data_IF_686658000290
#
_entry.id   IF_686658000290
#
_cell.length_a   1.000
_cell.length_b   1.000
_cell.length_c   1.000
_cell.angle_alpha   90.00
_cell.angle_beta   90.00
_cell.angle_gamma   90.00
#
_symmetry.space_group_name_H-M   'P 1'
#
loop_
_entity.id
_entity.type
_entity.pdbx_description
1 polymer ?
#
# COMPACT_ATOMS: atom_id res chain seq x y z
N UNK A 1 11.44 -5.65 -14.93
CA UNK A 1 11.31 -7.18 -14.91
C UNK A 1 12.23 -8.03 -14.64
N UNK A 2 13.31 -7.65 -14.90
CA UNK A 2 14.72 -8.40 -14.82
C UNK A 2 15.65 -8.74 -13.55
N UNK A 3 15.07 -8.18 -12.56
CA UNK A 3 15.82 -8.28 -11.56
C UNK A 3 15.39 -9.41 -10.59
N UNK A 4 14.19 -9.57 -10.77
CA UNK A 4 13.35 -10.39 -9.87
C UNK A 4 13.54 -12.42 -10.15
N UNK A 5 13.97 -12.94 -11.39
CA UNK A 5 14.21 -14.25 -12.04
C UNK A 5 15.27 -14.53 -11.35
N UNK A 6 16.44 -14.35 -11.46
CA UNK A 6 17.97 -15.07 -10.96
C UNK A 6 18.16 -14.81 -9.32
N UNK A 7 17.35 -14.50 -8.72
CA UNK A 7 17.31 -14.36 -7.22
C UNK A 7 16.24 -14.67 -6.03
N UNK A 8 15.87 -16.26 -6.79
CA UNK A 8 15.16 -17.10 -5.32
C UNK A 8 15.70 -17.74 -4.68
N UNK A 9 15.62 -16.97 -3.52
CA UNK A 9 15.54 -17.94 -2.27
C UNK A 9 15.67 -19.16 -1.67
N UNK A 10 14.05 -19.10 -1.73
CA UNK A 10 13.43 -20.54 -1.57
C UNK A 10 12.19 -20.45 -2.52
N UNK A 11 12.17 -21.75 -2.88
CA UNK A 11 10.41 -21.66 -3.54
C UNK A 11 10.34 -23.32 -2.79
N UNK A 12 8.56 -23.04 -2.62
CA UNK A 12 7.90 -23.84 -1.59
C UNK A 12 6.71 -23.89 -2.43
N UNK A 13 5.83 -24.93 -1.93
CA UNK A 13 4.41 -25.33 -2.48
C UNK A 13 3.79 -25.00 -1.19
N UNK A 14 2.61 -24.43 -1.32
CA UNK A 14 1.35 -24.27 0.06
C UNK A 14 -0.08 -24.73 -1.17
N UNK A 15 -0.09 -25.87 -0.79
CA UNK A 15 -1.29 -27.41 -1.62
C UNK A 15 -1.16 -26.73 -2.88
N UNK A 16 -1.30 -26.41 -3.97
CA UNK A 16 -1.28 -25.79 -5.81
C UNK A 16 -0.92 -24.82 -5.69
N UNK A 17 -0.15 -23.61 -5.17
CA UNK A 17 0.22 -22.66 -5.20
C UNK A 17 1.76 -22.65 -4.85
N UNK A 18 2.29 -22.31 -6.33
CA UNK A 18 3.89 -21.62 -5.95
C UNK A 18 3.96 -20.36 -4.91
N UNK A 19 4.72 -20.66 -3.90
CA UNK A 19 5.03 -19.71 -3.26
C UNK A 19 6.96 -19.57 -3.44
N UNK A 20 6.96 -18.07 -3.82
CA UNK A 20 8.40 -17.84 -3.92
C UNK A 20 8.68 -16.73 -3.22
N UNK A 21 9.90 -16.86 -2.19
CA UNK A 21 10.70 -15.65 -1.45
C UNK A 21 11.76 -15.22 -2.49
N UNK A 22 11.78 -14.10 -2.29
CA UNK A 22 12.87 -12.91 -3.32
C UNK A 22 13.69 -11.88 -2.28
N UNK A 23 14.52 -11.85 -2.50
CA UNK A 23 15.22 -10.92 -1.51
C UNK A 23 14.38 -9.62 -1.52
N UNK A 24 13.99 -9.17 -2.31
CA UNK A 24 13.24 -8.02 -2.86
C UNK A 24 11.87 -7.96 -1.55
N UNK A 25 10.91 -8.72 -1.98
CA UNK A 25 10.05 -9.56 -1.35
C UNK A 25 10.13 -9.59 0.35
N UNK A 26 11.48 -9.41 0.92
CA UNK A 26 11.67 -9.70 1.99
C UNK A 26 12.40 -8.75 2.72
N UNK A 27 12.69 -7.49 1.64
CA UNK A 27 13.24 -6.29 2.26
C UNK A 27 11.93 -5.24 2.34
N UNK A 28 10.78 -5.55 1.61
CA UNK A 28 9.96 -4.68 2.11
C UNK A 28 9.10 -5.44 3.15
N UNK A 29 8.78 -6.37 2.95
CA UNK A 29 8.39 -6.89 4.17
C UNK A 29 8.98 -6.96 5.44
N UNK A 30 10.23 -6.49 5.26
CA UNK A 30 11.05 -6.03 6.74
C UNK A 30 10.82 -4.40 7.19
N UNK A 31 10.82 -3.95 5.97
CA UNK A 31 10.63 -2.51 5.88
C UNK A 31 8.72 -1.93 6.47
N UNK A 32 7.53 -2.84 5.95
CA UNK A 32 6.42 -2.82 5.72
C UNK A 32 6.30 -3.02 7.63
N UNK A 33 6.78 -4.28 8.61
CA UNK A 33 6.96 -4.80 9.46
C UNK A 33 7.10 -4.24 10.20
N UNK A 34 8.41 -3.19 10.51
CA UNK A 34 9.02 -2.07 10.94
C UNK A 34 8.07 -1.76 11.43
N UNK A 35 7.70 -0.49 10.44
CA UNK A 35 6.96 0.39 10.23
C UNK A 35 5.84 0.02 11.18
N UNK A 36 5.43 -0.97 10.98
CA UNK A 36 3.72 -1.62 11.79
C UNK A 36 4.05 -1.74 13.37
N UNK A 37 5.74 -2.75 13.48
CA UNK A 37 6.03 -2.70 14.91
C UNK A 37 5.90 -0.94 15.95
N UNK A 38 6.72 0.04 14.91
CA UNK A 38 6.77 0.99 15.61
C UNK A 38 5.67 1.54 15.84
N UNK A 39 4.33 1.36 14.98
CA UNK A 39 3.04 1.81 15.53
C UNK A 39 2.50 1.31 16.76
N UNK A 40 2.68 -0.14 16.70
CA UNK A 40 2.04 -0.77 18.58
C UNK A 40 2.91 -0.41 19.51
N UNK A 41 4.32 -0.16 19.18
CA UNK A 41 5.09 -0.34 20.47
C UNK A 41 4.56 1.27 20.88
N UNK A 42 4.30 1.02 22.34
CA UNK A 42 3.40 2.22 22.83
C UNK A 42 4.83 2.93 23.01
N UNK A 43 5.92 2.97 23.64
CA UNK A 43 7.10 3.67 23.50
C UNK A 43 7.26 4.55 22.35
N UNK A 44 7.40 4.24 21.49
CA UNK A 44 7.11 4.55 19.97
C UNK A 44 6.00 5.25 18.98
N UNK A 45 4.83 5.33 20.10
CA UNK A 45 3.45 5.87 19.36
C UNK A 45 3.82 7.43 19.26
N UNK A 46 4.76 7.89 20.26
CA UNK A 46 5.10 9.38 20.74
C UNK A 46 6.11 10.32 19.52
N UNK A 47 6.30 9.05 19.22
CA UNK A 47 7.66 9.67 18.08
C UNK A 47 7.25 9.77 17.22
N UNK A 48 6.61 10.96 16.30
CA UNK A 48 6.46 11.87 15.10
C UNK A 48 7.73 11.67 14.12
N UNK A 49 7.32 11.46 13.25
CA UNK A 49 8.18 11.70 12.09
C UNK A 49 8.36 13.67 11.77
N UNK A 50 9.63 14.03 12.53
CA UNK A 50 9.65 15.37 11.95
C UNK A 50 9.50 16.00 10.56
N UNK A 51 9.03 17.56 10.17
CA UNK A 51 9.14 17.67 8.37
C UNK A 51 9.92 17.50 8.32
N UNK A 52 11.35 17.62 8.11
CA UNK A 52 12.22 17.30 7.83
C UNK A 52 12.73 15.73 7.29
N UNK A 53 11.76 14.95 7.62
CA UNK A 53 12.08 13.38 7.24
C UNK A 53 10.68 13.45 6.05
N UNK A 54 10.06 14.02 5.97
CA UNK A 54 9.09 13.78 4.89
C UNK A 54 9.19 13.59 3.35
N UNK A 55 10.67 14.76 3.11
CA UNK A 55 11.08 14.34 2.17
C UNK A 55 11.46 12.52 1.61
N UNK A 56 12.67 12.30 2.46
CA UNK A 56 13.30 11.34 2.78
C UNK A 56 12.34 9.93 2.90
N UNK A 57 11.03 10.23 3.73
CA UNK A 57 10.06 9.22 3.53
C UNK A 57 9.70 9.13 2.76
N UNK A 58 8.76 10.04 1.97
CA UNK A 58 8.17 9.93 0.49
C UNK A 58 9.27 9.21 -0.41
N UNK A 59 10.65 9.44 -0.56
CA UNK A 59 11.28 9.16 -1.71
C UNK A 59 11.52 7.39 -1.47
N UNK A 60 11.58 7.02 -0.08
CA UNK A 60 11.83 5.83 0.15
C UNK A 60 10.53 4.88 0.20
N UNK A 61 9.31 5.64 0.19
CA UNK A 61 7.88 4.98 0.17
C UNK A 61 7.48 4.65 -0.96
N UNK A 62 7.33 6.10 -1.90
CA UNK A 62 7.64 6.13 -2.90
C UNK A 62 8.87 4.47 -4.02
N UNK A 63 9.84 5.15 -3.73
CA UNK A 63 10.83 4.00 -4.74
C UNK A 63 10.82 2.51 -4.05
N UNK A 64 10.40 2.34 -2.52
CA UNK A 64 9.91 0.73 -2.27
C UNK A 64 8.74 0.72 -3.21
N UNK A 65 7.60 1.09 -2.69
CA UNK A 65 6.38 1.14 -3.44
C UNK A 65 6.20 0.63 -4.38
N UNK A 66 6.77 1.66 -5.73
CA UNK A 66 6.90 1.67 -7.18
C UNK A 66 7.42 0.12 -7.25
N UNK A 67 8.90 -0.85 -6.93
CA UNK A 67 9.56 -1.26 -6.98
C UNK A 67 8.74 -2.77 -6.55
N UNK A 68 7.70 -2.74 -5.63
CA UNK A 68 6.89 -3.86 -4.84
C UNK A 68 5.68 -3.68 -5.62
N UNK A 69 5.42 -2.95 -6.05
CA UNK A 69 3.38 -2.70 -6.34
C UNK A 69 2.83 -2.48 -5.09
N UNK A 70 3.16 -2.67 -3.54
CA UNK A 70 3.00 -2.53 -2.53
C UNK A 70 2.54 -0.76 -1.99
N UNK A 71 3.18 -0.36 -3.11
CA UNK A 71 3.23 1.60 -2.03
C UNK A 71 2.39 2.14 -1.31
N UNK A 72 0.49 1.65 -1.61
CA UNK A 72 -0.62 1.93 -0.47
C UNK A 72 -0.16 1.53 1.02
N UNK A 73 0.51 0.09 1.03
CA UNK A 73 0.65 0.12 2.21
C UNK A 73 2.20 0.86 2.41
N UNK A 74 3.28 0.48 2.06
CA UNK A 74 4.48 1.52 2.77
C UNK A 74 3.84 3.25 2.92
N UNK A 75 3.14 3.76 2.14
CA UNK A 75 2.69 5.12 2.57
C UNK A 75 1.98 5.17 3.67
N UNK A 76 0.98 4.14 3.58
CA UNK A 76 -0.06 4.36 4.69
C UNK A 76 0.78 4.11 5.95
N UNK A 77 1.88 3.23 6.19
CA UNK A 77 3.01 2.63 7.57
C UNK A 77 3.61 3.88 7.61
N UNK A 78 4.15 4.68 6.47
CA UNK A 78 4.93 6.28 6.79
C UNK A 78 3.77 7.40 7.40
N UNK A 79 2.70 7.20 6.55
CA UNK A 79 1.89 8.63 6.93
C UNK A 79 1.12 8.76 8.54
N UNK A 80 1.10 7.03 8.77
CA UNK A 80 0.53 6.86 10.50
C UNK A 80 1.35 7.43 11.23
N UNK A 81 2.30 7.74 11.30
CA UNK A 81 3.87 8.13 12.13
C UNK A 81 3.91 9.85 12.20
N UNK A 82 2.81 10.66 10.60
CA UNK A 82 3.34 12.20 11.04
C UNK A 82 2.33 12.74 11.45
N UNK A 83 1.97 12.50 12.91
CA UNK A 83 0.95 12.87 13.78
C UNK A 83 -0.46 13.49 13.16
N UNK A 84 -0.80 12.84 12.36
CA UNK A 84 -1.83 13.28 11.61
C UNK A 84 -2.80 13.19 12.01
N UNK A 85 -4.28 13.87 12.27
CA UNK A 85 -5.67 13.45 12.45
C UNK A 85 -6.12 12.34 11.13
N UNK A 86 -7.76 11.70 11.77
CA UNK A 86 -7.88 10.48 10.59
C UNK A 86 -8.36 11.36 9.37
N UNK A 87 -8.93 12.46 9.34
CA UNK A 87 -8.98 13.37 8.26
C UNK A 87 -7.78 13.61 7.12
N UNK A 88 -7.04 14.04 7.89
CA UNK A 88 -5.73 14.39 7.00
C UNK A 88 -5.07 13.32 6.66
N UNK A 89 -4.82 12.05 7.41
CA UNK A 89 -4.03 11.05 7.12
C UNK A 89 -4.66 10.28 5.66
N UNK A 90 -6.37 10.67 5.66
CA UNK A 90 -7.01 10.69 4.48
C UNK A 90 -7.28 11.06 3.36
N UNK A 91 -7.28 12.53 3.64
CA UNK A 91 -7.09 13.31 2.90
C UNK A 91 -5.62 13.56 2.02
N UNK A 92 -4.40 13.44 2.50
CA UNK A 92 -3.39 12.94 2.25
C UNK A 92 -3.12 11.70 1.68
N UNK A 93 -3.29 11.03 1.95
CA UNK A 93 -3.50 9.31 0.99
C UNK A 93 -4.49 9.72 -0.03
N UNK A 94 -5.91 9.87 -0.32
CA UNK A 94 -6.46 10.32 -1.19
C UNK A 94 -5.48 11.32 -2.65
N UNK A 95 -4.89 12.40 -1.91
CA UNK A 95 -4.30 13.05 -2.82
C UNK A 95 -3.17 12.39 -3.55
N UNK A 96 -2.06 11.53 -2.53
CA UNK A 96 -1.16 10.91 -3.11
C UNK A 96 -2.09 10.15 -4.17
N UNK A 97 -3.08 9.59 -3.59
CA UNK A 97 -3.11 8.10 -4.86
C UNK A 97 -3.87 9.03 -6.06
N UNK A 98 -4.68 9.78 -6.04
CA UNK A 98 -4.87 10.66 -7.09
C UNK A 98 -3.70 10.98 -8.31
N UNK A 99 -2.67 11.63 -7.81
CA UNK A 99 -1.43 12.47 -8.18
C UNK A 99 -0.75 11.14 -9.06
N UNK A 100 -0.97 9.38 -8.38
CA UNK A 100 0.03 8.37 -9.09
C UNK A 100 -1.34 7.69 -10.16
N UNK A 101 -2.18 8.08 -9.70
CA UNK A 101 -3.09 7.33 -10.76
C UNK A 101 -3.53 8.93 -12.27
N UNK A 102 -2.76 9.51 -12.06
CA UNK A 102 -2.96 10.94 -13.32
C UNK A 102 -1.66 10.47 -14.22
N UNK A 103 -0.87 10.10 -13.39
CA UNK A 103 0.70 9.27 -14.11
C UNK A 103 0.69 8.04 -14.89
N UNK A 104 -0.44 7.21 -14.18
CA UNK A 104 -0.69 5.59 -14.47
C UNK A 104 -1.33 5.84 -15.98
N UNK A 105 -2.71 7.36 -15.73
CA UNK A 105 -3.44 7.22 -17.04
C UNK A 105 -3.07 7.76 -17.94
N UNK A 106 -1.97 8.40 -17.57
CA UNK A 106 -0.92 8.89 -19.47
C UNK A 106 -0.80 7.98 -19.65
N UNK A 107 0.24 6.88 -19.05
CA UNK A 107 0.77 6.29 -19.58
C UNK A 107 -0.40 5.11 -20.73
N UNK A 108 -1.39 4.68 -19.51
CA UNK A 108 -2.18 3.76 -20.31
C UNK A 108 -3.16 4.34 -21.43
N UNK A 109 -2.90 5.70 -21.37
CA UNK A 109 -3.95 6.30 -23.10
C UNK A 109 -2.65 6.18 -23.78
N UNK A 110 -1.62 5.90 -23.92
CA UNK A 110 -0.46 5.24 -25.29
C UNK A 110 -0.29 3.92 -25.68
N UNK A 111 -1.34 2.93 -24.58
CA UNK A 111 -2.01 1.96 -24.75
C UNK A 111 -3.11 1.22 -25.03
N UNK A 112 -3.89 2.32 -25.73
CA UNK A 112 -5.69 2.36 -25.32
C UNK A 112 -5.64 1.34 -26.28
N UNK A 113 -5.08 0.66 -27.66
CA UNK A 113 -6.12 -0.41 -28.27
C UNK A 113 -5.07 -1.45 -27.83
N UNK A 114 -3.89 -1.54 -26.80
CA UNK A 114 -3.56 -3.11 -26.24
C UNK A 114 -4.55 -3.47 -25.04
N UNK A 115 -5.50 -2.55 -24.29
CA UNK A 115 -5.94 -2.34 -23.04
C UNK A 115 -7.48 -3.32 -23.31
N UNK A 116 -8.04 -3.86 -24.31
CA UNK A 116 -8.97 -4.46 -24.28
C UNK A 116 -10.35 -3.94 -23.61
N UNK A 117 -9.98 -2.66 -23.35
CA UNK A 117 -10.88 -1.88 -22.64
C UNK A 117 -12.77 -2.14 -23.17
N UNK A 118 -13.32 -2.28 -24.60
CA UNK A 118 -14.43 -2.34 -25.24
C UNK A 118 -14.55 -4.00 -24.59
N UNK A 119 -14.37 -4.76 -24.51
CA UNK A 119 -14.09 -6.56 -24.04
C UNK A 119 -14.45 -6.11 -22.92
N UNK A 120 -13.89 -5.20 -21.48
CA UNK A 120 -13.69 -5.46 -20.27
C UNK A 120 -14.56 -3.84 -19.71
N UNK A 121 -15.50 -3.34 -20.47
CA UNK A 121 -16.29 -2.36 -20.31
C UNK A 121 -17.28 -2.46 -19.05
N UNK A 122 -17.97 -3.45 -18.89
CA UNK A 122 -18.73 -4.28 -18.00
C UNK A 122 -18.07 -4.18 -16.59
N UNK A 123 -16.76 -4.71 -16.58
CA UNK A 123 -15.94 -4.60 -15.37
C UNK A 123 -15.54 -3.61 -14.75
N UNK A 124 -15.32 -2.85 -15.35
CA UNK A 124 -14.65 -1.41 -15.60
C UNK A 124 -15.83 -0.80 -15.22
N UNK A 125 -16.93 -1.07 -15.36
CA UNK A 125 -17.94 0.28 -15.30
C UNK A 125 -18.11 -0.63 -13.43
N UNK A 126 -18.68 -1.77 -12.71
CA UNK A 126 -18.35 -2.06 -11.92
C UNK A 126 -18.06 -1.79 -10.73
N UNK A 127 -16.10 -2.01 -11.58
CA UNK A 127 -15.07 -1.76 -10.63
C UNK A 127 -14.87 -0.47 -9.79
N UNK A 128 -14.97 0.65 -10.74
CA UNK A 128 -15.57 1.96 -10.77
C UNK A 128 -17.26 2.00 -10.00
N UNK A 129 -17.90 1.89 -9.97
CA UNK A 129 -19.12 1.60 -8.98
C UNK A 129 -18.77 1.19 -7.82
N UNK A 130 -18.29 0.45 -7.39
CA UNK A 130 -17.71 -0.39 -6.14
C UNK A 130 -16.69 0.64 -5.69
N UNK A 131 -16.05 1.16 -6.69
CA UNK A 131 -14.91 2.12 -5.64
C UNK A 131 -15.56 3.43 -4.85
N UNK A 132 -16.64 3.47 -5.92
CA UNK A 132 -17.67 5.07 -5.13
C UNK A 132 -18.52 4.96 -4.52
N UNK A 133 -18.89 3.81 -4.48
CA UNK A 133 -19.93 3.31 -3.67
C UNK A 133 -19.14 2.79 -2.03
N UNK A 134 -17.74 2.41 -1.99
CA UNK A 134 -16.60 2.11 -1.09
C UNK A 134 -16.60 3.32 -0.30
N UNK A 135 -16.03 4.69 -1.12
CA UNK A 135 -15.91 5.62 -0.97
C UNK A 135 -16.95 6.69 0.08
N UNK A 136 -18.08 6.16 -0.25
CA UNK A 136 -19.47 7.28 0.38
C UNK A 136 -19.66 6.53 1.63
N UNK A 137 -19.67 5.05 1.48
CA UNK A 137 -19.61 4.65 2.77
C UNK A 137 -19.01 4.73 3.79
N UNK A 138 -16.99 4.52 3.50
CA UNK A 138 -16.11 4.92 4.09
C UNK A 138 -16.17 6.46 4.67
N UNK A 139 -17.04 7.73 4.09
CA UNK A 139 -16.82 8.78 4.53
C UNK A 139 -17.86 9.27 5.39
N UNK A 140 -18.89 8.03 5.47
CA UNK A 140 -19.88 7.84 6.41
C UNK A 140 -19.43 7.44 8.21
N UNK A 141 -18.34 6.22 7.64
CA UNK A 141 -17.79 5.41 8.67
C UNK A 141 -16.80 6.16 9.66
N UNK A 142 -16.01 7.23 8.63
CA UNK A 142 -14.54 7.52 9.28
C UNK A 142 -15.65 8.96 10.48
N UNK A 143 -16.87 9.20 10.16
CA UNK A 143 -17.12 10.30 11.34
C UNK A 143 -17.66 9.51 12.58
N UNK A 144 -17.98 8.12 12.43
CA UNK A 144 -17.97 7.56 13.50
C UNK A 144 -16.66 6.76 14.00
N UNK A 145 -15.68 6.59 13.70
CA UNK A 145 -14.70 5.97 14.11
C UNK A 145 -13.49 6.89 14.40
N UNK A 146 -12.47 5.98 15.38
CA UNK A 146 -11.44 7.18 16.30
C UNK A 146 -10.20 6.99 15.44
N UNK A 147 -9.23 7.99 15.32
CA UNK A 147 -7.86 7.86 14.94
C UNK A 147 -7.18 6.18 15.18
N UNK A 148 -7.08 6.28 16.57
CA UNK A 148 -6.99 4.89 17.34
C UNK A 148 -7.35 3.95 16.61
N UNK A 149 -8.46 4.14 16.35
CA UNK A 149 -8.82 3.05 15.26
C UNK A 149 -8.76 2.49 14.24
N UNK A 150 -8.45 3.74 13.24
CA UNK A 150 -8.05 4.17 12.15
C UNK A 150 -6.29 3.12 12.43
N UNK A 151 -5.53 3.70 13.07
CA UNK A 151 -4.41 2.94 13.39
C UNK A 151 -4.30 1.58 13.40
N UNK A 152 -4.95 1.21 14.95
CA UNK A 152 -4.88 -0.32 14.46
C UNK A 152 -5.10 -1.27 13.73
N UNK A 153 -6.43 -0.73 13.08
CA UNK A 153 -6.63 -1.45 11.52
C UNK A 153 -5.73 -1.46 11.10
N UNK A 154 -5.05 -0.40 10.91
CA UNK A 154 -4.13 0.01 9.20
C UNK A 154 -2.90 -0.86 9.85
N UNK A 155 -2.27 -0.96 10.81
CA UNK A 155 -1.27 -1.69 11.14
C UNK A 155 -1.58 -2.98 11.38
N UNK A 156 -2.44 -3.72 11.93
CA UNK A 156 -2.84 -5.32 11.47
C UNK A 156 -3.11 -5.33 9.74
N UNK A 157 -3.54 -4.92 9.41
CA UNK A 157 -3.62 -5.02 8.21
C UNK A 157 -2.08 -5.07 6.85
N UNK A 158 -1.28 -4.41 7.46
CA UNK A 158 0.43 -3.80 6.65
C UNK A 158 1.13 -5.13 7.62
N UNK A 159 0.83 -5.50 8.95
CA UNK A 159 1.80 -6.67 9.57
C UNK A 159 1.05 -8.25 8.76
N UNK A 160 0.03 -8.18 8.46
CA UNK A 160 -0.59 -9.17 7.85
C UNK A 160 0.29 -9.06 6.72
N UNK A 161 0.03 -8.09 5.70
CA UNK A 161 0.69 -8.12 4.49
C UNK A 161 1.96 -8.13 4.08
N UNK A 162 2.98 -8.24 5.45
CA UNK A 162 4.32 -7.44 5.65
C UNK A 162 4.85 -9.46 5.91
N UNK A 163 4.13 -10.22 6.23
CA UNK A 163 4.10 -11.56 7.30
C UNK A 163 3.95 -12.43 5.71
N UNK A 164 2.53 -11.95 4.83
CA UNK A 164 2.01 -12.81 3.24
C UNK A 164 3.27 -12.24 2.47
N UNK A 165 4.05 -11.30 2.57
CA UNK A 165 4.86 -10.88 1.16
C UNK A 165 6.13 -11.61 1.83
N UNK A 166 6.79 -11.86 3.33
CA UNK A 166 7.77 -12.19 3.51
C UNK A 166 8.41 -13.95 3.51
N UNK A 167 6.39 -14.48 3.52
CA UNK A 167 6.47 -15.57 3.17
C UNK A 167 6.69 -16.46 1.54
N UNK A 168 6.62 -15.05 0.86
CA UNK A 168 6.47 -15.11 -0.44
C UNK A 168 4.89 -16.00 -1.27
N UNK A 169 4.01 -15.75 -0.06
CA UNK A 169 2.47 -16.23 -0.52
C UNK A 169 2.04 -15.22 -1.60
N UNK A 170 2.18 -14.02 -1.64
CA UNK A 170 2.19 -12.35 -2.43
C UNK A 170 3.14 -12.49 -3.21
#
# INVERSE_FOLDING_TARGET
MYFASDTEWLTYTIGSRLCTITPVKVVIAILMFGFAVLEIVPFYKRLEFAENKLYFGGAISGFFGGLSGHQGALRSAFLIKCGLSKESFIATGVIIASVIDISRIAVYFTKFSQIGIEENFPILLVAVGSAFTGAFFGKRLLKKVTIEFVQIIVTIMIMILAILLGLGII
#
